data_IF_028885644671
#
_entry.id   IF_028885644671
#
_cell.length_a   1.000
_cell.length_b   1.000
_cell.length_c   1.000
_cell.angle_alpha   90.00
_cell.angle_beta   90.00
_cell.angle_gamma   90.00
#
_symmetry.space_group_name_H-M   'P 1'
#
loop_
_entity.id
_entity.type
_entity.pdbx_description
1 polymer ?
#
# COMPACT_ATOMS: atom_id res chain seq x y z
N UNK A 1 -12.91 -26.02 28.15
CA UNK A 1 -13.88 -24.82 28.65
C UNK A 1 -13.16 -23.89 27.28
N UNK A 2 -14.42 -23.31 26.35
CA UNK A 2 -14.12 -22.68 25.45
C UNK A 2 -13.88 -21.09 26.03
N UNK A 3 -13.21 -20.26 25.56
CA UNK A 3 -13.00 -18.61 25.53
C UNK A 3 -13.99 -18.12 24.41
N UNK A 4 -14.80 -17.14 24.47
CA UNK A 4 -15.88 -17.34 23.67
C UNK A 4 -15.07 -15.86 22.91
N UNK A 5 -15.35 -15.52 21.45
CA UNK A 5 -14.29 -14.14 21.05
C UNK A 5 -15.23 -12.70 21.41
N UNK A 6 -14.46 -11.84 21.96
CA UNK A 6 -15.58 -10.67 22.62
C UNK A 6 -16.22 -10.38 21.17
N UNK A 7 -17.45 -9.37 21.31
CA UNK A 7 -18.09 -8.94 20.54
C UNK A 7 -17.74 -7.93 19.75
N UNK A 8 -16.45 -7.54 20.16
CA UNK A 8 -16.09 -6.41 19.56
C UNK A 8 -14.24 -6.54 18.97
N UNK A 9 -14.37 -8.12 19.63
CA UNK A 9 -13.12 -8.02 18.03
C UNK A 9 -13.09 -8.51 16.81
N UNK A 10 -12.11 -7.95 16.01
CA UNK A 10 -12.41 -7.97 14.43
C UNK A 10 -11.32 -7.10 14.08
N UNK A 11 -11.55 -6.89 12.92
CA UNK A 11 -10.32 -6.37 12.28
C UNK A 11 -10.64 -5.17 11.32
N UNK A 12 -9.63 -4.07 10.70
CA UNK A 12 -9.95 -3.31 9.94
C UNK A 12 -8.92 -3.44 8.48
N UNK A 13 -10.00 -3.47 7.25
CA UNK A 13 -9.84 -3.18 6.15
C UNK A 13 -9.08 -1.84 5.51
N UNK A 14 -7.93 -2.03 5.57
CA UNK A 14 -7.27 -0.71 4.44
C UNK A 14 -7.23 -0.46 3.11
N UNK A 15 -7.87 0.01 2.21
CA UNK A 15 -8.20 -0.01 1.02
C UNK A 15 -7.61 1.32 0.46
N UNK A 16 -6.41 1.16 0.04
CA UNK A 16 -5.41 2.39 -0.55
C UNK A 16 -5.71 2.79 -1.61
N UNK A 17 -5.54 4.46 -1.61
CA UNK A 17 -5.72 5.18 -2.46
C UNK A 17 -4.94 5.36 -3.24
N UNK A 18 -3.21 5.08 -2.44
CA UNK A 18 -2.15 5.29 -3.31
C UNK A 18 -1.17 4.48 -2.32
N UNK A 19 -0.32 3.44 -3.66
CA UNK A 19 0.53 2.63 -2.89
C UNK A 19 2.14 3.33 -3.86
N UNK A 20 3.56 3.60 -2.59
CA UNK A 20 4.36 3.50 -3.44
C UNK A 20 5.86 1.80 -2.95
N UNK A 21 6.59 1.59 -4.10
CA UNK A 21 7.19 0.40 -3.93
C UNK A 21 8.64 1.57 -4.32
N UNK A 22 9.69 1.33 -2.81
CA UNK A 22 10.50 1.75 -3.23
C UNK A 22 11.72 0.80 -3.33
N UNK A 23 12.78 1.18 -3.92
CA UNK A 23 13.96 -0.19 -4.10
C UNK A 23 15.00 0.63 -3.93
N UNK A 24 16.33 -0.09 -2.81
CA UNK A 24 17.38 0.44 -2.63
C UNK A 24 18.28 -0.06 -3.78
N UNK A 25 19.23 1.64 -3.84
CA UNK A 25 20.40 1.16 -4.73
C UNK A 25 21.58 1.82 -4.85
N UNK A 26 23.05 1.38 -4.79
CA UNK A 26 24.01 1.80 -3.93
C UNK A 26 24.49 2.94 -4.75
N UNK A 27 24.00 2.95 -5.44
CA UNK A 27 24.58 4.69 -6.33
C UNK A 27 23.34 5.58 -5.89
N UNK A 28 23.07 5.51 -4.63
CA UNK A 28 21.74 6.35 -4.08
C UNK A 28 20.84 6.95 -5.23
N UNK A 29 20.54 6.26 -6.47
CA UNK A 29 19.17 7.07 -6.98
C UNK A 29 18.30 5.68 -7.17
N UNK A 30 17.76 5.82 -5.82
CA UNK A 30 16.56 4.69 -5.43
C UNK A 30 15.17 4.71 -6.70
N UNK A 31 15.06 3.75 -7.18
CA UNK A 31 13.67 3.58 -7.86
C UNK A 31 12.40 3.57 -6.75
N UNK A 32 11.83 4.42 -6.92
CA UNK A 32 10.12 5.07 -6.64
C UNK A 32 9.38 4.80 -7.39
N UNK A 33 8.26 4.19 -7.61
CA UNK A 33 7.13 3.89 -8.37
C UNK A 33 5.71 3.96 -7.75
N UNK A 34 5.08 4.65 -7.92
CA UNK A 34 3.90 5.45 -7.35
C UNK A 34 2.48 4.42 -7.63
N UNK A 35 1.71 3.81 -7.66
CA UNK A 35 0.41 3.57 -7.84
C UNK A 35 -0.79 4.11 -7.36
N UNK A 36 -1.27 5.11 -7.97
CA UNK A 36 -2.40 5.98 -7.55
C UNK A 36 -3.59 5.03 -8.03
N UNK A 37 -4.67 5.31 -7.53
CA UNK A 37 -5.85 4.65 -7.99
C UNK A 37 -6.58 5.27 -8.24
N UNK A 38 -7.05 5.03 -9.64
CA UNK A 38 -8.50 6.16 -10.43
C UNK A 38 -9.75 5.87 -10.45
N UNK A 39 -10.88 7.01 -10.77
CA UNK A 39 -11.94 6.42 -10.47
C UNK A 39 -12.58 5.40 -11.19
N UNK A 40 -12.39 4.86 -12.13
CA UNK A 40 -12.39 3.93 -13.11
C UNK A 40 -11.75 2.40 -12.38
N UNK A 41 -11.29 2.21 -11.58
CA UNK A 41 -10.70 1.65 -10.41
C UNK A 41 -9.73 0.96 -11.25
N UNK A 42 -8.77 1.77 -12.34
CA UNK A 42 -7.52 1.43 -13.18
C UNK A 42 -6.59 1.77 -11.90
N UNK A 43 -5.14 1.58 -12.38
CA UNK A 43 -3.91 2.06 -11.52
C UNK A 43 -3.40 3.03 -12.36
N UNK A 44 -2.77 4.39 -12.46
CA UNK A 44 -2.01 5.32 -12.15
C UNK A 44 -0.41 4.95 -12.00
N UNK A 45 0.54 4.54 -12.77
CA UNK A 45 1.84 4.36 -12.54
C UNK A 45 2.65 5.32 -12.66
N UNK A 46 3.69 5.90 -11.75
CA UNK A 46 4.40 6.74 -12.45
C UNK A 46 6.30 6.69 -11.55
N UNK A 47 7.30 7.24 -11.94
CA UNK A 47 8.11 6.65 -11.64
C UNK A 47 8.65 8.41 -11.00
N UNK A 48 8.87 8.54 -9.51
CA UNK A 48 9.56 9.46 -8.69
C UNK A 48 10.90 9.31 -8.66
N UNK A 49 11.60 10.29 -8.61
CA UNK A 49 13.02 11.03 -7.90
C UNK A 49 13.25 10.17 -7.27
N UNK A 50 14.68 9.35 -6.80
CA UNK A 50 14.95 8.96 -5.15
C UNK A 50 15.11 10.77 -4.42
#
# INVERSE_FOLDING_TARGET
>A
KEIPLPPYWGGFRLFPSTVEFWQGRPNRLHDRFRYTRRSDASWLIERLSP
#
